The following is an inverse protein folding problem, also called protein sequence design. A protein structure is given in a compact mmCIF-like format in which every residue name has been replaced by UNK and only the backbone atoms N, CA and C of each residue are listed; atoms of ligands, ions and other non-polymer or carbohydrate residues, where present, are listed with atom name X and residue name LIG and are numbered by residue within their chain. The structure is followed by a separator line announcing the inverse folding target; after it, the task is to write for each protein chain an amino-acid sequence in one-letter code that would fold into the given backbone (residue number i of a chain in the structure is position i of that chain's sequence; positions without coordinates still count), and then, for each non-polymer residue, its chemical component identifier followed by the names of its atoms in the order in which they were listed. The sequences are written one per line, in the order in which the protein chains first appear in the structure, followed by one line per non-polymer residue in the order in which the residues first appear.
data_IF_147584141083
#
_entry.id   IF_147584141083
#
_cell.length_a   1.000
_cell.length_b   1.000
_cell.length_c   1.000
_cell.angle_alpha   90.00
_cell.angle_beta   90.00
_cell.angle_gamma   90.00
#
_symmetry.space_group_name_H-M   'P 1'
#
loop_
_entity.id
_entity.type
_entity.pdbx_description
1 polymer ?
#
# COMPACT_ATOMS: atom_id res chain seq x y z
N UNK A 1 -3.33 5.67 -13.59
CA UNK A 1 -2.92 6.24 -12.52
C UNK A 1 -3.24 5.57 -11.07
N UNK A 2 -2.10 4.92 -10.11
CA UNK A 2 -2.38 4.85 -8.78
C UNK A 2 -2.22 5.55 -7.89
N UNK A 3 -2.60 5.54 -6.49
CA UNK A 3 -2.51 5.90 -5.33
C UNK A 3 -2.30 4.77 -4.03
N UNK A 4 -1.44 5.07 -3.55
CA UNK A 4 -1.12 3.85 -2.49
C UNK A 4 -0.90 4.70 -1.54
N UNK A 5 -1.47 4.53 -0.10
CA UNK A 5 -0.86 5.39 0.84
C UNK A 5 -0.77 3.89 2.29
N UNK A 6 0.40 3.93 3.37
CA UNK A 6 0.77 2.96 4.03
C UNK A 6 0.88 3.47 4.96
N UNK A 7 -0.44 3.30 6.13
CA UNK A 7 -0.45 3.62 7.65
C UNK A 7 -0.17 2.73 8.32
N UNK A 8 1.16 2.81 9.24
CA UNK A 8 1.32 1.86 10.42
C UNK A 8 1.89 2.75 11.71
N UNK A 9 1.37 1.47 12.68
CA UNK A 9 2.10 1.87 13.99
C UNK A 9 3.55 1.87 14.67
N UNK A 10 4.00 0.91 13.21
CA UNK A 10 6.13 0.54 13.13
C UNK A 10 6.36 1.69 13.07
N UNK A 11 7.72 2.03 13.84
CA UNK A 11 8.64 3.26 13.39
C UNK A 11 9.73 2.65 11.88
N UNK A 12 9.36 3.73 11.42
CA UNK A 12 10.08 3.64 10.05
C UNK A 12 11.48 4.09 9.88
N UNK A 13 12.28 3.24 10.16
CA UNK A 13 13.44 4.18 9.31
C UNK A 13 13.76 4.59 8.21
N UNK A 14 14.91 5.29 7.39
CA UNK A 14 14.85 6.27 5.62
C UNK A 14 15.03 4.95 5.30
N UNK A 15 15.63 3.86 5.83
CA UNK A 15 16.44 2.79 4.46
C UNK A 15 14.75 2.00 4.56
N UNK A 16 14.42 1.97 5.55
CA UNK A 16 13.12 1.20 5.58
C UNK A 16 11.60 1.95 4.34
N UNK A 17 12.03 3.05 4.59
CA UNK A 17 11.06 3.68 4.27
C UNK A 17 11.42 3.73 2.01
N UNK A 18 12.79 4.23 1.86
CA UNK A 18 12.96 4.02 0.65
C UNK A 18 13.07 2.37 0.06
N UNK A 19 12.64 1.07 0.51
CA UNK A 19 12.66 -0.02 0.40
C UNK A 19 11.45 -0.70 0.18
N UNK A 20 10.40 -0.06 1.07
CA UNK A 20 8.78 0.13 0.78
C UNK A 20 8.65 1.01 -0.47
N UNK A 21 8.67 2.54 -0.44
CA UNK A 21 8.56 2.97 -1.75
C UNK A 21 8.68 1.86 -3.24
N UNK A 22 10.65 1.52 -2.89
CA UNK A 22 10.37 0.35 -4.10
C UNK A 22 9.83 -0.66 -4.20
N UNK A 23 9.39 -1.26 -3.52
CA UNK A 23 8.44 -2.39 -3.62
C UNK A 23 7.07 -2.45 -3.69
N UNK A 24 6.88 -1.34 -3.43
CA UNK A 24 5.72 -0.54 -4.18
C UNK A 24 5.27 -0.19 -5.74
N UNK A 25 6.00 0.49 -5.95
CA UNK A 25 6.54 0.98 -7.17
C UNK A 25 6.65 -0.67 -8.26
N UNK A 26 7.49 -1.59 -7.78
CA UNK A 26 7.38 -2.62 -8.46
C UNK A 26 5.49 -3.73 -8.14
N UNK A 27 5.06 -3.47 -7.00
CA UNK A 27 4.43 -4.52 -6.96
C UNK A 27 3.09 -3.48 -7.88
N UNK A 28 2.51 -2.18 -8.06
CA UNK A 28 1.66 -1.66 -8.63
C UNK A 28 1.85 -2.10 -10.73
N UNK A 29 2.95 -2.68 -10.77
CA UNK A 29 2.83 -3.23 -11.98
C UNK A 29 2.55 -4.64 -11.98
N UNK A 30 2.16 -5.38 -10.94
CA UNK A 30 1.41 -6.21 -11.35
C UNK A 30 -0.12 -5.88 -11.52
N UNK A 31 -0.99 -4.74 -11.62
CA UNK A 31 -2.42 -4.28 -12.28
C UNK A 31 -1.87 -4.11 -13.21
N UNK A 32 -2.62 -4.55 -14.66
CA UNK A 32 -2.10 -4.20 -15.91
C UNK A 32 -2.43 -2.58 -15.94
N UNK A 33 -1.73 -2.29 -16.85
CA UNK A 33 -1.34 -0.46 -17.40
C UNK A 33 -0.83 0.69 -16.35
N UNK A 34 -0.58 -0.11 -14.98
CA UNK A 34 -0.17 0.74 -13.51
C UNK A 34 1.53 0.67 -13.82
N UNK A 35 1.68 1.70 -13.37
CA UNK A 35 3.54 1.78 -13.45
C UNK A 35 3.82 2.77 -11.97
N UNK A 36 5.28 2.85 -11.68
CA UNK A 36 5.52 3.30 -11.06
C UNK A 36 5.84 5.00 -11.38
N UNK A 37 6.02 4.89 -12.40
CA UNK A 37 6.19 6.46 -13.01
C UNK A 37 4.90 7.26 -13.04
N UNK A 38 3.79 6.61 -12.44
CA UNK A 38 2.29 7.27 -12.41
C UNK A 38 2.06 7.11 -11.07
N UNK A 39 2.59 6.55 -10.04
CA UNK A 39 2.15 6.58 -9.00
C UNK A 39 2.85 7.55 -7.70
N UNK A 40 2.06 7.61 -6.84
CA UNK A 40 1.80 8.49 -5.81
C UNK A 40 2.04 7.75 -3.91
N UNK A 41 2.76 7.35 -3.47
CA UNK A 41 2.78 6.93 -2.57
C UNK A 41 3.04 7.82 -1.28
N UNK A 42 1.99 7.58 -0.67
CA UNK A 42 1.94 8.12 1.43
C UNK A 42 2.33 7.03 2.33
N UNK A 43 3.92 7.14 2.91
CA UNK A 43 3.93 6.28 3.68
C UNK A 43 4.05 7.16 5.71
N UNK A 44 3.04 7.03 6.41
CA UNK A 44 3.36 7.17 7.72
C UNK A 44 3.45 6.44 8.34
N UNK A 45 4.57 6.71 9.29
CA UNK A 45 4.66 5.12 10.39
C UNK A 45 4.27 5.91 11.90
N UNK A 46 4.57 5.12 12.74
CA UNK A 46 4.42 5.82 14.29
C UNK A 46 2.81 5.92 14.64
N UNK A 47 1.82 5.94 13.90
CA UNK A 47 0.55 6.14 14.11
C UNK A 47 -0.06 5.65 14.92
N UNK A 48 -1.14 6.23 15.72
CA UNK A 48 -1.99 5.72 16.41
C UNK A 48 -2.61 4.71 16.17
N UNK A 49 -2.61 3.47 16.20
CA UNK A 49 -3.04 2.47 15.45
C UNK A 49 -4.00 1.28 16.57
N UNK A 50 -5.33 1.02 17.21
CA UNK A 50 -5.71 0.00 17.58
C UNK A 50 -6.28 -1.18 16.94
N UNK A 51 -6.01 -2.10 16.94
CA UNK A 51 -5.78 -3.35 16.66
C UNK A 51 -6.42 -4.69 17.59
N UNK A 52 -7.01 -4.86 17.27
CA UNK A 52 -8.07 -6.39 17.65
C UNK A 52 -7.93 -5.29 19.78
N UNK A 53 -8.49 -3.88 19.81
CA UNK A 53 -8.78 -3.55 21.13
C UNK A 53 -7.63 -3.14 21.78
N UNK A 54 -6.09 -3.39 21.12
CA UNK A 54 -5.04 -3.22 21.71
C UNK A 54 -4.20 -1.85 20.77
N UNK A 55 -3.32 -1.57 21.46
CA UNK A 55 -2.37 -0.41 20.72
C UNK A 55 -1.13 -1.02 20.58
N UNK A 56 -0.29 -2.26 20.70
CA UNK A 56 1.24 -2.78 21.29
C UNK A 56 1.17 -3.87 19.96
N UNK A 57 0.09 -3.86 19.03
CA UNK A 57 0.60 -4.68 18.19
C UNK A 57 0.63 -4.10 16.61
N UNK A 58 2.10 -4.67 16.54
CA UNK A 58 2.37 -4.19 14.90
C UNK A 58 1.12 -4.66 13.93
N UNK A 59 0.92 -3.44 13.62
CA UNK A 59 -0.62 -3.10 12.32
C UNK A 59 -0.30 -2.53 11.19
N UNK A 60 -0.74 -2.37 10.22
CA UNK A 60 -0.76 -1.29 8.90
C UNK A 60 -2.43 -1.59 8.39
N UNK A 61 -2.60 -0.38 7.47
CA UNK A 61 -3.66 -0.31 6.62
C UNK A 61 -3.30 0.20 5.71
N UNK A 62 -3.13 -0.18 4.30
CA UNK A 62 -3.12 0.37 3.02
C UNK A 62 -4.15 0.35 2.22
N UNK A 63 -4.17 1.70 1.94
CA UNK A 63 -5.42 1.89 0.87
C UNK A 63 -5.04 2.28 -0.56
N UNK A 64 -5.66 1.89 -1.66
CA UNK A 64 -5.05 1.47 -3.15
C UNK A 64 -6.42 2.45 -3.90
N UNK A 65 -5.97 3.25 -4.72
CA UNK A 65 -6.60 3.91 -5.50
C UNK A 65 -6.45 3.85 -7.00
N UNK A 66 -7.20 3.65 -7.85
CA UNK A 66 -6.32 3.28 -9.12
C UNK A 66 -8.05 3.71 -9.99
N UNK A 67 -7.14 4.43 -11.17
CA UNK A 67 -8.11 4.99 -12.19
C UNK A 67 -8.25 3.59 -13.18
N UNK A 68 -9.47 3.43 -13.76
CA UNK A 68 -9.98 2.43 -14.65
C UNK A 68 -10.18 1.17 -14.17
N UNK A 69 -9.98 -0.14 -14.62
CA UNK A 69 -10.60 -1.67 -14.41
C UNK A 69 -9.39 -2.49 -14.31
N UNK A 70 -9.31 -3.07 -13.04
CA UNK A 70 -8.55 -4.72 -13.68
C UNK A 70 -9.66 -5.21 -13.32
N UNK A 71 -9.16 -7.06 -13.77
CA UNK A 71 -9.56 -8.52 -13.17
C UNK A 71 -9.53 -8.11 -11.74
N UNK A 72 -9.96 -9.11 -10.72
CA UNK A 72 -9.64 -9.95 -9.58
C UNK A 72 -8.29 -10.10 -9.48
N UNK A 73 -7.83 -10.68 -10.36
CA UNK A 73 -6.82 -11.94 -10.54
C UNK A 73 -5.41 -10.82 -9.70
N UNK A 74 -5.38 -9.63 -10.75
CA UNK A 74 -4.66 -8.52 -11.03
C UNK A 74 -4.35 -8.03 -9.51
N UNK A 75 -5.39 -7.79 -8.90
CA UNK A 75 -5.28 -6.68 -7.78
C UNK A 75 -4.85 -7.79 -6.55
N UNK A 76 -5.26 -9.44 -6.65
CA UNK A 76 -4.91 -10.34 -5.71
C UNK A 76 -3.43 -10.56 -5.71
N UNK A 77 -2.95 -10.50 -6.78
CA UNK A 77 -1.47 -10.34 -6.75
C UNK A 77 -0.73 -8.95 -6.50
N UNK A 78 -1.21 -7.90 -6.41
CA UNK A 78 -0.97 -6.66 -6.16
C UNK A 78 -1.05 -6.69 -4.65
N UNK A 79 -2.30 -7.27 -3.82
CA UNK A 79 -2.15 -7.04 -2.58
C UNK A 79 -1.29 -8.26 -1.70
N UNK A 80 -1.41 -9.35 -2.31
CA UNK A 80 -0.21 -9.91 -1.51
C UNK A 80 0.99 -9.65 -1.71
N UNK A 81 1.86 -9.12 -2.83
CA UNK A 81 2.99 -8.65 -3.08
C UNK A 81 3.15 -7.53 -2.04
N UNK A 82 2.22 -6.57 -1.91
CA UNK A 82 2.10 -5.52 -0.84
C UNK A 82 1.95 -6.47 0.77
N UNK A 83 1.54 -7.18 1.10
CA UNK A 83 1.18 -7.97 2.29
C UNK A 83 2.91 -8.13 2.59
N UNK A 84 3.29 -9.11 1.92
CA UNK A 84 4.63 -9.61 2.11
C UNK A 84 5.93 -8.64 2.30
N UNK A 85 5.60 -7.60 1.53
CA UNK A 85 6.26 -6.24 1.90
C UNK A 85 6.42 -5.54 3.12
N UNK A 86 5.32 -5.51 3.22
CA UNK A 86 5.18 -5.01 4.96
C UNK A 86 5.88 -6.22 6.14
N UNK A 87 5.92 -7.47 6.16
CA UNK A 87 6.28 -8.53 6.77
C UNK A 87 7.43 -8.64 6.39
N UNK A 88 8.25 -8.19 5.47
CA UNK A 88 9.72 -8.82 5.08
C UNK A 88 10.32 -7.37 5.46
N UNK A 89 9.71 -6.01 5.25
CA UNK A 89 10.43 -4.24 5.79
C UNK A 89 10.28 -4.70 7.14
N UNK A 90 9.10 -4.54 7.51
CA UNK A 90 8.50 -3.77 8.67
C UNK A 90 8.08 -4.89 9.91
N UNK A 91 8.05 -5.89 9.81
CA UNK A 91 8.20 -7.83 10.35
C UNK A 91 6.37 -7.55 10.66
N UNK A 92 5.75 -6.50 9.94
CA UNK A 92 4.10 -6.90 10.22
C UNK A 92 3.56 -8.08 9.82
N UNK A 93 2.64 -9.12 11.14
CA UNK A 93 2.17 -10.32 10.59
C UNK A 93 1.52 -10.13 9.47
N UNK A 94 0.53 -10.95 8.65
CA UNK A 94 -0.03 -10.70 7.93
C UNK A 94 -1.33 -10.38 8.24
N UNK A 95 -2.11 -11.02 8.89
CA UNK A 95 -2.95 -10.81 10.04
C UNK A 95 -3.29 -9.31 10.40
N UNK A 96 -1.93 -9.09 10.49
CA UNK A 96 -2.29 -6.87 11.16
C UNK A 96 -2.47 -6.57 10.03
N UNK A 97 -2.47 -6.70 8.69
CA UNK A 97 -2.35 -5.79 7.37
C UNK A 97 -3.80 -5.99 7.06
N UNK A 98 -4.69 -4.72 6.87
CA UNK A 98 -5.63 -4.56 6.32
C UNK A 98 -5.37 -3.35 5.09
N UNK A 99 -5.65 -3.98 3.86
CA UNK A 99 -5.94 -3.80 2.62
C UNK A 99 -6.96 -3.13 1.80
N UNK A 100 -7.62 -1.94 1.60
CA UNK A 100 -8.59 -1.80 0.37
C UNK A 100 -7.77 -1.44 -0.77
N UNK A 101 -8.50 -1.60 -1.95
CA UNK A 101 -8.54 -0.99 -3.69
C UNK A 101 -9.93 -0.92 -3.89
N UNK A 102 -9.84 0.14 -4.46
CA UNK A 102 -10.93 1.43 -5.08
C UNK A 102 -10.37 2.02 -6.23
N UNK A 103 -11.40 1.64 -7.34
CA UNK A 103 -11.55 1.81 -8.64
C UNK A 103 -12.10 3.52 -8.66
N UNK A 104 -11.38 4.81 -9.34
CA UNK A 104 -11.83 5.40 -8.87
C UNK A 104 -12.49 5.92 -10.12
N UNK A 105 -13.50 6.58 -10.54
CA UNK A 105 -14.10 6.63 -11.94
C UNK A 105 -14.15 8.02 -12.74
N UNK A 106 -13.41 9.07 -11.36
CA UNK A 106 -13.29 10.40 -11.72
C UNK A 106 -12.04 10.98 -11.33
N UNK A 107 -10.99 10.74 -12.22
CA UNK A 107 -9.64 11.11 -11.65
C UNK A 107 -8.63 12.25 -12.71
N UNK A 108 -8.51 13.33 -11.72
CA UNK A 108 -8.07 14.30 -12.26
C UNK A 108 -6.08 14.44 -11.64
N UNK A 109 -5.42 14.28 -12.89
CA UNK A 109 -4.13 14.73 -12.87
C UNK A 109 -3.92 16.14 -13.76
N UNK A 110 -2.80 17.06 -13.53
CA UNK A 110 -2.78 18.20 -14.16
C UNK A 110 -3.89 18.93 -14.12
N UNK A 111 -4.75 19.12 -13.18
CA UNK A 111 -5.98 19.86 -13.28
C UNK A 111 -7.22 20.03 -13.95
N UNK A 112 -6.92 18.34 -14.68
CA UNK A 112 -7.94 18.25 -16.15
C UNK A 112 -8.44 16.84 -15.58
#
# INVERSE_FOLDING_TARGET
MPMVGVITNVSISGSARAELARGLGEAVQLIPGKSESQLMIKIEGESAIYFKGRDDLPAAYVWTDVSGHADGAAYKAFWAAVTRLLGKVLAIPVGNVYLTVREIPVWVVNGE
#
